data_IF_916859949709
#
_entry.id   IF_916859949709
#
_cell.length_a   1.000
_cell.length_b   1.000
_cell.length_c   1.000
_cell.angle_alpha   90.00
_cell.angle_beta   90.00
_cell.angle_gamma   90.00
#
_symmetry.space_group_name_H-M   'P 1'
#
loop_
_entity.id
_entity.type
_entity.pdbx_description
1 polymer ?
#
# COMPACT_ATOMS: atom_id res chain seq x y z
N UNK A 1 6.45 16.53 -1.44
CA UNK A 1 5.83 15.65 -0.72
C UNK A 1 4.82 15.81 -1.24
N UNK A 2 3.96 15.00 -1.81
CA UNK A 2 2.49 14.70 -1.88
C UNK A 2 1.83 13.16 -1.58
N UNK A 3 0.44 13.67 -1.65
CA UNK A 3 -0.42 12.72 -1.30
C UNK A 3 -1.18 12.10 -2.53
N UNK A 4 -1.08 10.96 -2.98
CA UNK A 4 -1.35 10.79 -4.48
C UNK A 4 -2.98 9.98 -4.23
N UNK A 5 -4.09 10.17 -4.98
CA UNK A 5 -4.97 8.91 -4.82
C UNK A 5 -5.04 7.74 -5.08
N UNK A 6 -5.55 6.72 -4.61
CA UNK A 6 -5.87 5.61 -4.84
C UNK A 6 -6.91 5.43 -6.16
N UNK A 7 -6.87 4.59 -6.99
CA UNK A 7 -8.30 4.41 -7.85
C UNK A 7 -8.55 2.80 -7.88
N UNK A 8 -9.59 2.99 -7.65
CA UNK A 8 -10.95 1.29 -7.30
C UNK A 8 -10.66 0.69 -8.68
N UNK A 9 -9.83 -0.48 -9.11
CA UNK A 9 -9.89 -1.03 -10.23
C UNK A 9 -10.88 -1.95 -10.53
N UNK A 10 -11.16 -3.13 -9.92
CA UNK A 10 -12.15 -4.42 -9.34
C UNK A 10 -12.69 -4.33 -8.01
N UNK A 11 -13.71 -4.97 -8.15
CA UNK A 11 -14.50 -5.37 -7.13
C UNK A 11 -15.37 -6.18 -7.40
N UNK A 12 -15.92 -6.96 -6.79
CA UNK A 12 -17.09 -8.23 -6.83
C UNK A 12 -17.30 -9.13 -7.98
N UNK A 13 -15.81 -9.75 -7.82
CA UNK A 13 -15.75 -10.84 -8.96
C UNK A 13 -16.29 -12.55 -8.66
N UNK A 14 -16.94 -12.94 -9.64
CA UNK A 14 -16.47 -14.68 -9.63
C UNK A 14 -17.42 -14.83 -8.70
N UNK A 15 -18.46 -14.73 -8.00
CA UNK A 15 -19.45 -15.20 -6.48
C UNK A 15 -18.08 -14.68 -4.90
N UNK A 16 -17.08 -13.90 -5.46
CA UNK A 16 -16.21 -13.73 -4.49
C UNK A 16 -16.21 -11.93 -4.26
N UNK A 17 -15.92 -11.69 -3.02
CA UNK A 17 -15.34 -10.31 -3.03
C UNK A 17 -14.08 -10.13 -3.02
N UNK A 18 -13.73 -9.18 -3.73
CA UNK A 18 -12.31 -8.88 -3.94
C UNK A 18 -12.89 -7.13 -4.37
N UNK A 19 -11.24 -6.36 -4.06
CA UNK A 19 -11.13 -5.33 -4.41
C UNK A 19 -9.78 -5.28 -4.85
N UNK A 20 -9.20 -4.53 -5.66
CA UNK A 20 -8.17 -3.81 -6.49
C UNK A 20 -8.31 -2.85 -6.47
N UNK A 21 -7.40 -2.26 -5.83
CA UNK A 21 -6.66 -0.57 -5.84
C UNK A 21 -5.80 -0.09 -6.08
N UNK A 22 -5.21 0.88 -6.83
CA UNK A 22 -3.58 1.54 -7.60
C UNK A 22 -3.41 2.61 -7.03
N UNK A 23 -2.52 2.90 -6.40
CA UNK A 23 -2.02 4.17 -6.32
C UNK A 23 -0.97 4.20 -7.65
N UNK A 24 -0.96 5.50 -7.99
CA UNK A 24 0.02 5.70 -9.80
C UNK A 24 0.82 6.59 -9.31
N UNK A 25 2.25 6.64 -9.86
CA UNK A 25 3.23 7.59 -10.01
C UNK A 25 3.40 8.39 -8.71
N UNK A 26 3.87 7.30 -7.74
CA UNK A 26 4.61 8.11 -6.00
C UNK A 26 6.04 8.08 -6.41
N UNK A 27 6.31 9.64 -6.21
CA UNK A 27 7.41 10.03 -6.28
C UNK A 27 8.17 9.88 -4.91
N UNK A 28 9.68 10.38 -4.87
CA UNK A 28 10.65 10.42 -3.65
C UNK A 28 9.53 11.40 -2.43
N UNK A 29 9.11 10.34 -1.37
CA UNK A 29 8.39 11.12 -0.03
C UNK A 29 7.08 11.31 -0.32
N UNK A 30 7.06 10.61 -1.44
CA UNK A 30 5.14 10.54 -1.79
C UNK A 30 4.58 9.55 -0.81
N UNK A 31 3.30 9.80 -0.48
CA UNK A 31 2.74 9.04 0.24
C UNK A 31 1.04 8.30 -0.66
N UNK A 32 0.77 6.97 -0.15
CA UNK A 32 -0.87 7.44 -0.65
C UNK A 32 -1.88 7.57 0.04
N UNK A 33 -3.21 7.55 -0.78
CA UNK A 33 -4.09 8.07 0.19
C UNK A 33 -4.11 7.34 1.05
N UNK A 34 -4.88 7.20 2.06
CA UNK A 34 -5.16 5.73 3.49
C UNK A 34 -6.19 5.35 2.48
N UNK A 35 -6.54 4.08 2.14
CA UNK A 35 -7.57 3.15 2.36
C UNK A 35 -8.20 2.97 3.31
N UNK A 36 -8.83 3.13 3.95
CA UNK A 36 -9.70 3.50 5.09
C UNK A 36 -10.57 2.33 5.26
N UNK A 37 -10.11 1.39 6.80
CA UNK A 37 -11.55 0.21 6.71
C UNK A 37 -11.71 -1.02 5.70
N UNK A 38 -10.33 -1.20 5.47
CA UNK A 38 -10.21 -2.61 4.87
C UNK A 38 -11.05 -3.60 5.43
N UNK A 39 -12.13 -3.97 5.06
CA UNK A 39 -12.55 -5.24 5.37
C UNK A 39 -12.34 -7.03 4.85
N UNK A 40 -11.64 -6.48 3.76
CA UNK A 40 -11.32 -8.15 3.33
C UNK A 40 -9.94 -8.32 4.05
N UNK A 41 -9.82 -9.84 4.34
CA UNK A 41 -8.52 -10.14 4.72
C UNK A 41 -7.69 -10.17 4.38
N UNK A 42 -7.38 -11.10 3.34
CA UNK A 42 -6.48 -11.42 2.65
C UNK A 42 -6.08 -10.53 1.63
N UNK A 43 -4.72 -10.01 1.71
CA UNK A 43 -4.44 -9.01 1.01
C UNK A 43 -2.84 -9.09 0.66
N UNK A 44 -3.21 -8.82 -0.79
CA UNK A 44 -1.36 -8.91 -0.84
C UNK A 44 -0.72 -7.39 -2.00
N UNK A 45 0.06 -6.89 -1.93
CA UNK A 45 0.53 -5.85 -2.47
C UNK A 45 1.79 -6.09 -3.57
N UNK A 46 1.61 -5.23 -4.78
CA UNK A 46 2.63 -5.43 -5.91
C UNK A 46 2.65 -3.95 -6.16
N UNK A 47 4.59 -3.50 -5.87
CA UNK A 47 5.28 -2.28 -6.24
C UNK A 47 5.81 -2.63 -7.29
N UNK A 48 5.92 -2.02 -8.45
CA UNK A 48 6.31 -1.93 -9.38
C UNK A 48 6.91 -0.58 -10.30
N UNK A 49 7.97 -0.24 -11.21
CA UNK A 49 8.10 1.00 -11.54
C UNK A 49 9.53 1.36 -11.89
N UNK A 50 9.96 2.82 -11.39
CA UNK A 50 11.34 2.91 -11.25
C UNK A 50 11.68 3.34 -9.63
N UNK A 51 12.58 2.19 -9.30
CA UNK A 51 12.64 2.27 -8.05
C UNK A 51 13.91 3.80 -7.52
N UNK A 52 15.16 3.74 -8.94
CA UNK A 52 16.20 4.44 -8.83
C UNK A 52 17.39 4.08 -7.68
N UNK A 53 17.95 4.82 -7.48
CA UNK A 53 19.15 4.29 -6.68
C UNK A 53 18.67 4.25 -5.22
N UNK A 54 18.84 3.29 -4.52
CA UNK A 54 18.18 3.12 -3.18
C UNK A 54 16.55 3.18 -3.02
N UNK A 55 16.00 3.12 -4.14
CA UNK A 55 14.48 3.04 -3.50
C UNK A 55 13.31 2.31 -3.15
N UNK A 56 12.88 2.98 -2.11
CA UNK A 56 12.12 1.79 -0.92
C UNK A 56 10.40 2.46 -1.08
N UNK A 57 9.76 1.37 -1.43
CA UNK A 57 8.12 1.62 -1.05
C UNK A 57 7.94 0.79 0.79
N UNK A 58 7.47 1.59 1.56
CA UNK A 58 6.83 1.17 2.49
C UNK A 58 5.80 1.08 2.87
N UNK A 59 4.67 -0.23 3.31
CA UNK A 59 3.72 -0.20 3.09
C UNK A 59 3.54 -0.37 5.18
N UNK A 60 2.76 0.78 4.93
CA UNK A 60 2.35 1.02 6.45
C UNK A 60 0.70 1.08 6.72
N UNK A 61 0.43 1.15 7.75
CA UNK A 61 -0.86 1.11 8.15
C UNK A 61 -1.21 1.36 9.90
N UNK A 62 -2.19 1.52 10.32
CA UNK A 62 -2.81 2.26 11.70
C UNK A 62 -3.95 1.55 12.28
N UNK A 63 -3.84 1.39 13.75
CA UNK A 63 -5.38 0.73 13.92
C UNK A 63 -5.88 1.76 14.84
N UNK A 64 -6.12 3.55 14.33
CA UNK A 64 -6.17 4.27 15.15
C UNK A 64 -7.06 5.30 13.58
N UNK A 65 -7.90 6.32 13.59
CA UNK A 65 -9.20 6.59 12.94
C UNK A 65 -10.29 5.80 12.75
N UNK A 66 -11.10 6.27 11.97
CA UNK A 66 -12.31 5.74 11.43
C UNK A 66 -12.54 5.75 9.74
N UNK A 67 -14.03 5.41 9.65
CA UNK A 67 -14.28 5.64 8.43
C UNK A 67 -14.19 6.69 7.36
N UNK A 68 -14.34 7.81 8.15
CA UNK A 68 -13.92 8.75 7.60
C UNK A 68 -12.93 9.93 8.08
N UNK A 69 -11.91 9.33 8.61
CA UNK A 69 -10.70 10.38 9.71
C UNK A 69 -9.73 9.38 9.13
N UNK A 70 -9.03 9.93 8.48
CA UNK A 70 -7.75 9.07 8.51
C UNK A 70 -6.91 9.59 9.61
N UNK A 71 -5.82 8.03 10.18
CA UNK A 71 -5.19 8.31 11.59
C UNK A 71 -3.86 8.94 11.15
N UNK A 72 -3.70 9.56 12.28
CA UNK A 72 -2.22 11.03 12.26
C UNK A 72 -1.13 9.55 12.41
N UNK A 73 -0.88 8.84 12.75
CA UNK A 73 0.58 7.84 12.65
C UNK A 73 0.19 6.66 12.43
N UNK A 74 1.82 6.00 11.81
CA UNK A 74 1.25 4.98 10.75
C UNK A 74 2.86 4.11 11.49
N UNK A 75 2.38 2.81 10.93
CA UNK A 75 3.56 1.72 11.31
C UNK A 75 4.31 0.62 9.92
N UNK A 76 5.04 0.24 9.66
CA UNK A 76 5.54 -0.58 8.88
C UNK A 76 4.69 -1.85 9.19
N UNK A 77 4.01 -2.26 7.90
CA UNK A 77 3.07 -3.70 8.17
C UNK A 77 4.08 -4.90 8.03
N UNK A 78 4.04 -5.91 8.65
CA UNK A 78 4.88 -7.49 7.55
C UNK A 78 4.29 -8.24 6.82
N UNK A 79 5.05 -9.42 6.15
CA UNK A 79 4.85 -10.00 5.92
C UNK A 79 4.20 -11.11 6.42
N UNK A 80 3.72 -12.73 6.16
CA UNK A 80 3.51 -13.43 7.20
C UNK A 80 4.55 -14.39 7.82
N UNK A 81 5.82 -14.08 7.33
CA UNK A 81 6.94 -14.55 7.98
C UNK A 81 8.23 -13.79 8.40
N UNK A 82 7.09 -12.47 9.22
CA UNK A 82 7.22 -10.90 9.89
C UNK A 82 8.39 -10.26 9.28
N UNK A 83 9.22 -10.17 8.08
CA UNK A 83 9.63 -9.11 7.57
C UNK A 83 9.21 -8.01 7.39
N UNK A 84 9.82 -6.53 7.12
CA UNK A 84 9.01 -5.32 7.21
C UNK A 84 8.64 -5.79 5.67
N UNK A 85 7.82 -4.71 5.09
CA UNK A 85 7.01 -4.64 4.24
C UNK A 85 8.16 -3.06 3.75
N UNK A 86 9.45 -3.48 3.36
CA UNK A 86 9.86 -1.98 2.78
C UNK A 86 10.28 -2.48 1.68
N UNK A 87 10.30 -2.64 0.52
CA UNK A 87 10.05 -2.74 -0.99
C UNK A 87 10.56 -2.55 -1.75
N UNK A 88 12.10 -2.77 -2.11
CA UNK A 88 13.16 -2.01 -2.74
C UNK A 88 13.53 -2.41 -4.26
N UNK A 89 12.30 -3.46 -4.73
CA UNK A 89 12.25 -4.23 -5.49
C UNK A 89 11.22 -4.38 -6.25
N UNK A 90 10.73 -4.61 -7.66
CA UNK A 90 9.28 -4.90 -8.09
C UNK A 90 9.20 -6.52 -7.42
N UNK A 91 8.09 -6.56 -6.72
CA UNK A 91 7.72 -8.49 -6.22
C UNK A 91 6.52 -7.98 -5.54
N UNK A 92 5.23 -9.17 -4.86
CA UNK A 92 4.11 -9.13 -5.06
C UNK A 92 4.49 -9.78 -3.04
N UNK A 93 3.82 -9.47 -2.78
CA UNK A 93 4.22 -10.05 -0.81
C UNK A 93 2.26 -9.81 -0.31
N UNK A 94 2.76 -10.87 0.85
CA UNK A 94 0.94 -10.82 1.19
C UNK A 94 1.48 -10.20 2.69
N UNK A 95 -0.03 -9.47 3.14
CA UNK A 95 -0.03 -8.52 4.09
C UNK A 95 -0.39 -8.92 5.25
N UNK A 96 0.52 -8.96 6.59
CA UNK A 96 -0.05 -9.89 7.53
C UNK A 96 -0.85 -9.34 8.54
N UNK A 97 -0.99 -8.07 9.11
CA UNK A 97 -1.63 -7.25 10.14
C UNK A 97 -3.13 -6.73 9.19
N UNK A 98 -3.83 -7.00 10.23
CA UNK A 98 -5.25 -6.44 9.97
C UNK A 98 -5.19 -4.97 10.64
N UNK A 99 -5.63 -3.94 9.68
CA UNK A 99 -5.53 -2.32 10.55
C UNK A 99 -6.75 -1.88 9.78
N UNK A 100 -6.54 -0.69 10.34
CA UNK A 100 -8.49 0.30 10.05
C UNK A 100 -7.65 1.42 8.70
N UNK A 101 -6.51 1.52 8.37
CA UNK A 101 -5.82 1.87 7.30
C UNK A 101 -4.98 1.80 6.91
N UNK A 102 -4.63 1.96 5.60
CA UNK A 102 -2.99 1.19 4.81
C UNK A 102 -2.85 2.05 3.86
N UNK A 103 -1.54 2.31 4.05
CA UNK A 103 -0.86 3.04 2.55
C UNK A 103 0.33 2.78 2.41
N UNK A 104 1.20 3.12 1.18
CA UNK A 104 2.00 3.05 0.76
C UNK A 104 2.76 4.42 0.89
N UNK A 105 3.95 4.19 1.28
CA UNK A 105 4.78 5.55 1.37
C UNK A 105 6.19 5.38 0.63
N UNK A 106 6.55 6.11 -0.45
CA UNK A 106 8.12 6.23 -0.98
C UNK A 106 9.18 7.12 0.08
N UNK A 107 9.68 6.11 0.72
CA UNK A 107 10.42 6.36 1.54
C UNK A 107 12.21 6.39 1.43
N UNK A 108 12.82 6.37 0.27
CA UNK A 108 13.73 6.32 -0.27
C UNK A 108 13.97 5.91 -1.96
N UNK A 109 15.07 6.72 -2.29
CA UNK A 109 15.01 6.71 -3.98
C UNK A 109 16.14 8.08 -4.23
N UNK A 110 15.66 8.60 -5.21
CA UNK A 110 16.49 9.57 -5.91
C UNK A 110 15.04 10.30 -7.29
N UNK A 111 15.22 11.28 -7.54
CA UNK A 111 15.05 12.41 -8.59
C UNK A 111 14.10 11.48 -9.32
N UNK A 112 14.32 10.09 -10.13
CA UNK A 112 13.97 9.48 -10.95
C UNK A 112 12.74 8.26 -10.51
N UNK A 113 13.05 8.15 -9.41
CA UNK A 113 11.80 7.27 -8.54
C UNK A 113 10.16 7.56 -8.58
N UNK A 114 9.60 6.61 -9.42
CA UNK A 114 8.19 7.12 -9.88
C UNK A 114 7.57 5.31 -9.57
N UNK A 115 6.50 5.16 -8.71
CA UNK A 115 6.54 3.84 -8.24
C UNK A 115 5.01 3.59 -8.85
N UNK A 116 4.04 2.33 -8.61
CA UNK A 116 3.19 2.25 -9.26
C UNK A 116 2.65 0.94 -7.84
N UNK A 117 1.70 1.07 -7.17
CA UNK A 117 1.57 0.45 -5.85
C UNK A 117 -0.32 -0.13 -6.03
N UNK A 118 -0.23 -1.63 -6.30
CA UNK A 118 -1.12 -2.33 -6.39
C UNK A 118 -1.81 -2.85 -4.79
N UNK A 119 -2.71 -3.07 -4.48
CA UNK A 119 -3.57 -3.67 -3.31
C UNK A 119 -5.18 -4.43 -3.46
N UNK A 120 -4.50 -5.76 -3.30
CA UNK A 120 -5.49 -6.16 -3.48
C UNK A 120 -5.87 -7.43 -2.64
N UNK A 121 -7.48 -6.96 -2.06
CA UNK A 121 -7.91 -7.71 -1.09
C UNK A 121 -9.14 -8.64 -1.59
N UNK A 122 -9.52 -9.42 -0.78
CA UNK A 122 -10.22 -10.79 -0.93
C UNK A 122 -10.62 -11.55 0.47
N UNK A 123 -11.42 -12.34 0.48
CA UNK A 123 -12.12 -12.71 1.45
C UNK A 123 -11.11 -14.27 1.40
#
# INVERSE_FOLDING_TARGET
MAEKPYVLQITGRDSREVALIKWGGLALNDTGQPYLQPRLNDRSIHVKGTFGAGGKCVIEGSLEGSVTVPPTTYATLNDPQGNSLSIGLEKIESVLENVTAIRPRVSAGDGTTLLDVYLLMSM
#
